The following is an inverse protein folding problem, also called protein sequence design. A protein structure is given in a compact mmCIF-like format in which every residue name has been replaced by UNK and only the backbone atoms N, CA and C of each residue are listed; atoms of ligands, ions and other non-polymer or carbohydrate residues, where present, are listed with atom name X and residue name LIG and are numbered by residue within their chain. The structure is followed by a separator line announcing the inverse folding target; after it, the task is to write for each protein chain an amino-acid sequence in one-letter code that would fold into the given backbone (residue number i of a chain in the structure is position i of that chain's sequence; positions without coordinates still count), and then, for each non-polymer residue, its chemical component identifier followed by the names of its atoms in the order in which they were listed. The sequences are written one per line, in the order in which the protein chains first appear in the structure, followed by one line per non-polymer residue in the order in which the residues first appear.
data_IF_796206934938
#
_entry.id   IF_796206934938
#
_cell.length_a   1.000
_cell.length_b   1.000
_cell.length_c   1.000
_cell.angle_alpha   90.00
_cell.angle_beta   90.00
_cell.angle_gamma   90.00
#
_symmetry.space_group_name_H-M   'P 1'
#
loop_
_entity.id
_entity.type
_entity.pdbx_description
1 polymer ?
#
# COMPACT_ATOMS: atom_id res chain seq x y z
N UNK A 1 9.24 12.81 11.01
CA UNK A 1 7.85 12.32 9.87
C UNK A 1 8.39 11.01 8.95
N UNK A 2 7.16 10.58 8.67
CA UNK A 2 7.05 9.14 7.93
C UNK A 2 6.03 9.93 6.84
N UNK A 3 6.18 9.94 5.68
CA UNK A 3 5.85 9.70 4.57
C UNK A 3 5.29 7.73 3.92
N UNK A 4 3.49 7.83 3.68
CA UNK A 4 3.61 6.96 3.66
C UNK A 4 2.72 6.63 1.66
N UNK A 5 2.61 5.38 1.70
CA UNK A 5 2.04 5.46 -0.05
C UNK A 5 1.58 4.37 0.45
N UNK A 6 0.16 3.61 -0.40
CA UNK A 6 -0.06 2.07 -0.04
C UNK A 6 -0.65 1.84 -2.04
N UNK A 7 -0.99 0.80 -2.50
CA UNK A 7 -1.75 0.19 -3.52
C UNK A 7 -1.15 1.50 -4.97
N UNK A 8 0.34 1.25 -5.45
CA UNK A 8 0.78 1.84 -6.41
C UNK A 8 -0.16 1.45 -7.61
N UNK A 9 0.05 -0.47 -7.49
CA UNK A 9 -0.23 -0.67 -8.60
C UNK A 9 0.53 -0.69 -10.06
N UNK A 10 1.77 -0.14 -9.62
CA UNK A 10 2.81 0.03 -10.69
C UNK A 10 2.67 -1.04 -11.97
N UNK A 11 2.15 0.09 -13.12
CA UNK A 11 2.54 -0.77 -14.15
C UNK A 11 3.42 0.21 -15.20
N UNK A 12 4.73 -0.76 -15.61
CA UNK A 12 5.57 -0.24 -16.65
C UNK A 12 5.21 0.42 -17.90
N UNK A 13 5.16 1.05 -18.45
CA UNK A 13 5.27 1.48 -20.40
C UNK A 13 5.65 0.49 -20.80
N UNK A 14 6.80 -0.45 -20.57
CA UNK A 14 7.27 -1.75 -21.19
C UNK A 14 6.50 -2.81 -21.30
N UNK A 15 5.40 -3.44 -20.36
CA UNK A 15 4.54 -3.88 -20.37
C UNK A 15 3.03 -3.51 -21.54
N UNK A 16 3.10 -2.73 -21.99
CA UNK A 16 2.19 -2.49 -23.25
C UNK A 16 2.77 -1.26 -24.48
N UNK A 17 1.72 -1.45 -25.14
CA UNK A 17 2.03 -0.77 -26.44
C UNK A 17 1.19 0.33 -26.67
N UNK A 18 0.34 0.80 -25.91
CA UNK A 18 -1.21 1.82 -25.93
C UNK A 18 -2.19 1.00 -26.61
N UNK A 19 -2.08 -0.18 -27.41
CA UNK A 19 -2.65 -1.34 -28.22
C UNK A 19 -4.34 -1.42 -27.40
N UNK A 20 -4.72 -2.12 -28.69
CA UNK A 20 -6.20 -2.49 -28.00
C UNK A 20 -6.83 -3.55 -26.75
N UNK A 21 -4.95 -4.26 -26.03
CA UNK A 21 -5.46 -4.74 -25.33
C UNK A 21 -4.89 -3.77 -24.21
N UNK A 22 -4.39 -3.39 -24.14
CA UNK A 22 -4.17 -2.15 -22.92
C UNK A 22 -5.49 -1.20 -22.84
N UNK A 23 -5.74 -1.28 -23.70
CA UNK A 23 -7.21 0.08 -23.55
C UNK A 23 -8.41 -0.87 -23.11
N UNK A 24 -8.29 -1.84 -23.53
CA UNK A 24 -9.55 -2.93 -22.69
C UNK A 24 -9.35 -3.35 -21.60
N UNK A 25 -8.26 -3.34 -21.39
CA UNK A 25 -7.90 -3.31 -19.35
C UNK A 25 -8.00 -2.33 -18.97
N UNK A 26 -7.79 -1.47 -18.95
CA UNK A 26 -8.06 -0.20 -18.75
C UNK A 26 -9.77 0.36 -18.21
N UNK A 27 -10.15 0.09 -19.17
CA UNK A 27 -11.84 0.39 -19.61
C UNK A 27 -12.45 -0.82 -18.14
N UNK A 28 -12.05 -1.67 -18.23
CA UNK A 28 -12.27 -3.26 -17.17
C UNK A 28 -11.95 -3.12 -15.98
N UNK A 29 -11.09 -1.77 -15.38
CA UNK A 29 -10.21 -2.28 -14.36
C UNK A 29 -11.13 -1.71 -13.73
N UNK A 30 -11.02 -1.51 -12.37
CA UNK A 30 -11.62 -0.88 -10.73
C UNK A 30 -11.33 0.62 -10.64
N UNK A 31 -10.70 1.47 -11.29
CA UNK A 31 -10.57 2.92 -11.60
C UNK A 31 -9.06 3.09 -11.14
N UNK A 32 -8.31 2.14 -11.74
CA UNK A 32 -7.09 2.81 -11.41
C UNK A 32 -6.49 3.32 -12.73
N UNK A 33 -5.40 4.56 -12.39
CA UNK A 33 -5.19 5.07 -13.19
C UNK A 33 -3.95 4.65 -14.07
N UNK A 34 -3.59 3.18 -14.71
CA UNK A 34 -3.32 2.54 -15.51
C UNK A 34 -2.10 2.99 -16.75
N UNK A 35 -2.69 4.26 -17.33
CA UNK A 35 -2.49 4.88 -18.48
C UNK A 35 -1.42 5.96 -18.26
N UNK A 36 -1.29 5.93 -17.18
CA UNK A 36 -0.11 7.33 -16.18
C UNK A 36 0.34 6.62 -14.86
N UNK A 37 0.57 5.62 -14.50
CA UNK A 37 1.68 4.87 -13.85
C UNK A 37 2.80 5.11 -13.43
N UNK A 38 3.61 5.43 -14.69
CA UNK A 38 4.73 5.69 -14.55
C UNK A 38 5.06 7.40 -14.08
N UNK A 39 4.41 8.18 -15.04
CA UNK A 39 4.01 9.33 -14.52
C UNK A 39 4.08 9.77 -12.83
N UNK A 40 2.65 9.19 -12.43
CA UNK A 40 2.65 9.35 -11.20
C UNK A 40 3.49 8.65 -10.20
N UNK A 41 3.95 7.48 -10.21
CA UNK A 41 5.26 6.67 -9.63
C UNK A 41 6.27 7.92 -9.38
N UNK A 42 7.19 8.94 -11.09
CA UNK A 42 7.44 9.71 -10.56
C UNK A 42 7.63 11.18 -10.11
N UNK A 43 6.01 10.93 -9.90
CA UNK A 43 5.61 12.18 -8.92
C UNK A 43 6.07 11.98 -7.86
N UNK A 44 5.50 10.87 -7.24
CA UNK A 44 5.47 10.41 -6.02
C UNK A 44 6.93 10.24 -5.67
N UNK A 45 8.05 9.87 -6.27
CA UNK A 45 9.57 9.80 -6.36
C UNK A 45 10.09 11.15 -5.99
N UNK A 46 9.68 12.37 -6.69
CA UNK A 46 10.06 13.98 -6.81
C UNK A 46 9.34 13.99 -5.12
N UNK A 47 7.99 13.97 -5.43
CA UNK A 47 7.63 14.42 -3.77
C UNK A 47 7.77 13.99 -2.48
N UNK A 48 8.43 12.66 -2.35
CA UNK A 48 9.72 12.30 -1.33
C UNK A 48 10.70 12.88 -1.29
N UNK A 49 11.20 13.47 -2.42
CA UNK A 49 12.42 13.83 -2.28
C UNK A 49 12.89 15.37 -2.06
N UNK A 50 11.11 15.87 -2.24
CA UNK A 50 11.55 17.07 -2.45
C UNK A 50 10.38 17.07 -0.85
N UNK A 51 10.31 16.94 -0.01
CA UNK A 51 9.50 16.51 0.88
C UNK A 51 10.78 16.19 2.25
N UNK A 52 11.57 15.45 1.76
CA UNK A 52 12.66 14.90 3.13
C UNK A 52 12.13 14.17 3.45
N UNK A 53 11.34 13.69 3.82
CA UNK A 53 10.69 12.73 5.10
C UNK A 53 11.94 11.43 5.79
N UNK A 54 11.76 11.21 6.98
CA UNK A 54 12.94 10.56 7.94
C UNK A 54 12.84 9.37 7.11
N UNK A 55 11.94 8.87 6.61
CA UNK A 55 11.61 7.78 5.34
C UNK A 55 10.07 7.54 4.70
N UNK A 56 10.48 6.91 3.57
CA UNK A 56 8.90 6.49 2.13
C UNK A 56 8.64 5.47 2.96
N UNK A 57 7.62 4.96 3.53
CA UNK A 57 7.40 3.25 3.78
C UNK A 57 5.76 3.35 2.53
N UNK A 58 6.23 1.89 2.12
CA UNK A 58 4.68 1.36 0.97
C UNK A 58 4.22 -0.05 1.47
N UNK A 59 2.60 -0.02 1.92
CA UNK A 59 2.07 -0.54 2.72
C UNK A 59 1.56 -1.58 1.51
N UNK A 60 2.46 -2.13 0.66
CA UNK A 60 1.88 -3.58 -0.72
C UNK A 60 1.33 -2.69 -1.58
N UNK A 61 0.69 -4.04 -2.50
CA UNK A 61 0.93 -3.59 -3.66
C UNK A 61 1.12 -2.39 -4.66
N UNK A 62 2.46 -3.10 -4.63
CA UNK A 62 3.08 -2.21 -5.01
C UNK A 62 3.45 -2.27 -6.75
N UNK A 63 3.26 -3.37 -7.17
CA UNK A 63 2.71 -3.50 -8.74
C UNK A 63 1.32 -3.96 -9.25
N UNK A 64 1.02 -3.84 -10.32
CA UNK A 64 -0.11 -3.91 -11.06
C UNK A 64 -0.61 -5.17 -10.57
N UNK A 65 -0.16 -6.73 -10.68
CA UNK A 65 -0.19 -7.69 -10.90
C UNK A 65 0.79 -8.96 -10.70
N UNK A 66 1.91 -8.28 -9.65
CA UNK A 66 3.08 -9.24 -9.41
C UNK A 66 4.13 -9.40 -10.42
N UNK A 67 3.93 -8.85 -11.79
CA UNK A 67 5.17 -9.20 -12.81
C UNK A 67 6.55 -8.70 -12.01
N UNK A 68 7.51 -9.60 -12.88
CA UNK A 68 8.34 -9.43 -12.37
C UNK A 68 9.18 -8.14 -12.76
N UNK A 69 9.17 -7.63 -14.14
CA UNK A 69 9.57 -6.31 -14.52
C UNK A 69 9.16 -5.26 -13.90
N UNK A 70 7.74 -5.30 -13.40
CA UNK A 70 7.38 -3.94 -13.05
C UNK A 70 7.83 -3.62 -11.44
N UNK A 71 8.11 -4.93 -11.08
CA UNK A 71 8.58 -5.03 -9.75
C UNK A 71 10.55 -4.34 -9.67
N UNK A 72 11.23 -4.81 -11.14
CA UNK A 72 13.02 -4.49 -10.92
C UNK A 72 12.33 -2.85 -11.41
N UNK A 73 11.77 -2.42 -12.13
CA UNK A 73 11.56 -0.85 -12.52
C UNK A 73 11.38 -0.48 -11.65
N UNK A 74 9.93 -0.55 -10.74
CA UNK A 74 9.73 0.02 -9.55
C UNK A 74 10.99 0.31 -8.32
N UNK A 75 11.91 -0.86 -8.04
CA UNK A 75 12.81 -0.58 -7.32
C UNK A 75 13.98 0.58 -7.39
N UNK A 76 14.15 0.28 -9.14
CA UNK A 76 15.37 1.71 -9.70
C UNK A 76 14.63 2.61 -9.75
N UNK A 77 13.17 2.88 -9.71
CA UNK A 77 13.32 4.36 -9.22
C UNK A 77 13.05 4.41 -7.68
N UNK A 78 12.92 3.80 -7.02
CA UNK A 78 12.76 3.63 -5.59
C UNK A 78 14.16 4.34 -5.20
N UNK A 79 14.81 3.47 -5.93
CA UNK A 79 16.38 3.83 -5.20
C UNK A 79 17.15 5.18 -5.76
N UNK A 80 16.46 6.30 -6.25
CA UNK A 80 16.36 7.87 -6.43
C UNK A 80 15.76 8.27 -5.29
N UNK A 81 15.22 8.12 -4.60
CA UNK A 81 14.55 8.55 -3.24
C UNK A 81 16.04 8.04 -2.10
N UNK A 82 16.25 6.84 -2.21
CA UNK A 82 17.57 6.50 -1.33
C UNK A 82 18.49 6.95 -1.90
N UNK A 83 19.43 7.31 -2.96
CA UNK A 83 20.17 8.19 -3.51
C UNK A 83 19.72 9.54 -2.68
N UNK A 84 18.77 10.05 -2.47
CA UNK A 84 18.73 11.42 -1.68
C UNK A 84 18.66 11.18 -0.47
N UNK A 85 18.78 10.20 -0.13
CA UNK A 85 19.41 9.83 1.28
C UNK A 85 18.13 9.74 2.57
N UNK A 86 16.80 9.22 1.61
CA UNK A 86 15.88 8.92 1.84
C UNK A 86 15.05 7.34 2.49
N UNK A 87 15.38 7.10 3.58
CA UNK A 87 15.45 5.59 2.99
C UNK A 87 13.80 5.01 2.83
N UNK A 88 13.53 3.92 1.85
CA UNK A 88 12.75 3.54 1.58
C UNK A 88 12.32 1.94 1.94
N UNK A 89 11.31 1.54 3.17
CA UNK A 89 10.46 0.62 3.51
C UNK A 89 9.63 0.41 2.42
N UNK A 90 9.80 -0.99 2.23
CA UNK A 90 8.80 -2.32 1.61
C UNK A 90 7.77 -3.13 2.45
N UNK A 91 6.84 -3.61 2.18
CA UNK A 91 6.06 -4.88 2.26
C UNK A 91 4.95 -5.20 1.21
N UNK A 92 5.25 -6.30 0.88
CA UNK A 92 4.01 -6.78 0.03
C UNK A 92 3.17 -6.28 0.01
N UNK A 93 2.24 -6.32 -0.82
CA UNK A 93 0.27 -6.90 -1.00
C UNK A 93 -0.22 -8.26 -1.55
N UNK A 94 -1.12 -8.18 -1.37
CA UNK A 94 -1.48 -9.66 -1.94
C UNK A 94 -1.31 -9.62 -3.94
N UNK A 95 -1.19 -8.85 -4.49
CA UNK A 95 -1.06 -8.40 -5.74
C UNK A 95 0.19 -9.12 -6.22
N UNK A 96 1.58 -8.33 -5.20
CA UNK A 96 2.90 -8.65 -5.46
C UNK A 96 3.50 -10.03 -5.85
N UNK A 97 3.03 -10.90 -5.06
CA UNK A 97 3.82 -12.67 -4.76
C UNK A 97 2.79 -13.45 -5.49
N UNK A 98 2.91 -14.27 -6.20
CA UNK A 98 2.24 -15.38 -6.87
C UNK A 98 0.97 -15.21 -7.92
N UNK A 99 0.58 -13.97 -8.47
CA UNK A 99 -0.29 -13.32 -8.71
C UNK A 99 -0.13 -13.74 -10.76
N UNK A 100 -1.42 -14.93 -10.64
CA UNK A 100 -0.92 -15.42 -12.43
C UNK A 100 -1.58 -14.87 -13.24
N UNK A 101 -2.90 -13.17 -12.89
CA UNK A 101 -3.18 -12.53 -13.47
C UNK A 101 -1.90 -11.55 -14.18
N UNK A 102 -0.90 -11.42 -13.89
CA UNK A 102 0.70 -10.89 -14.49
C UNK A 102 0.71 -11.32 -16.00
N UNK A 103 0.74 -9.81 -16.57
CA UNK A 103 0.04 -9.79 -17.73
C UNK A 103 1.12 -9.03 -18.70
N UNK A 104 1.22 -8.82 -19.78
CA UNK A 104 1.54 -7.92 -20.86
C UNK A 104 0.52 -7.54 -21.95
N UNK A 105 0.50 -6.22 -22.77
CA UNK A 105 -0.56 -6.18 -23.56
C UNK A 105 0.23 -5.11 -24.87
N UNK A 106 0.06 -6.38 -25.90
CA UNK A 106 0.67 -5.55 -27.08
C UNK A 106 -0.08 -6.12 -27.99
N UNK A 107 -0.19 -4.84 -28.65
CA UNK A 107 -1.24 -4.76 -29.80
C UNK A 107 -3.16 -5.32 -29.30
N UNK A 108 -3.33 -6.26 -30.09
CA UNK A 108 -4.68 -6.91 -29.59
C UNK A 108 -4.17 -8.25 -28.84
N UNK A 109 -3.24 -8.27 -28.05
CA UNK A 109 -3.06 -9.50 -26.77
C UNK A 109 -2.71 -9.21 -25.99
N UNK A 110 -3.12 -9.61 -24.94
CA UNK A 110 -2.74 -10.37 -23.61
C UNK A 110 -2.01 -11.30 -23.40
N UNK A 111 -0.64 -11.26 -22.97
CA UNK A 111 0.14 -12.53 -22.57
C UNK A 111 0.43 -12.00 -21.17
N UNK A 112 0.83 -13.88 -20.68
CA UNK A 112 1.32 -14.02 -19.72
C UNK A 112 2.22 -13.54 -19.27
N UNK A 113 2.93 -12.29 -17.81
CA UNK A 113 4.40 -12.20 -18.05
C UNK A 113 4.87 -13.29 -17.24
N UNK A 114 6.09 -12.79 -16.32
CA UNK A 114 6.99 -13.51 -15.54
C UNK A 114 6.48 -13.18 -14.55
N UNK A 115 6.06 -13.70 -13.42
CA UNK A 115 5.97 -12.95 -11.84
C UNK A 115 6.59 -13.79 -10.51
N UNK A 116 6.89 -13.16 -9.70
CA UNK A 116 7.18 -13.56 -7.91
C UNK A 116 6.89 -14.78 -8.13
N UNK A 117 7.54 -15.55 -7.74
CA UNK A 117 6.53 -17.06 -7.52
C UNK A 117 7.31 -17.16 -5.78
N UNK A 118 7.51 -16.44 -4.79
CA UNK A 118 7.82 -16.21 -4.00
C UNK A 118 8.37 -15.35 -3.07
N UNK A 119 8.38 -15.34 -1.76
CA UNK A 119 8.96 -14.26 -0.80
C UNK A 119 10.24 -13.59 -0.97
N UNK A 120 11.32 -14.99 -1.62
CA UNK A 120 12.74 -14.87 -1.91
C UNK A 120 13.10 -14.11 -3.10
N UNK A 121 11.79 -14.11 -4.14
CA UNK A 121 11.96 -13.15 -5.28
C UNK A 121 11.67 -11.68 -4.93
N UNK A 122 10.68 -12.02 -3.94
CA UNK A 122 10.51 -10.09 -3.47
C UNK A 122 11.25 -9.68 -2.57
N UNK A 123 12.36 -10.47 -2.11
CA UNK A 123 13.18 -10.21 -0.83
C UNK A 123 14.36 -10.00 -1.23
N UNK A 124 14.88 -10.84 -3.01
CA UNK A 124 16.23 -10.60 -4.00
C UNK A 124 16.33 -9.45 -4.29
N UNK A 125 14.81 -8.52 -4.74
CA UNK A 125 14.65 -7.38 -5.53
C UNK A 125 14.89 -6.09 -4.26
N UNK A 126 14.15 -6.36 -3.56
CA UNK A 126 13.73 -5.07 -1.97
C UNK A 126 14.71 -5.29 -1.31
N UNK A 127 15.65 -6.39 -0.94
CA UNK A 127 16.49 -5.80 0.29
C UNK A 127 17.07 -5.33 0.85
N UNK A 128 17.23 -4.10 -0.16
CA UNK A 128 17.82 -2.79 -0.22
C UNK A 128 16.87 -1.84 0.19
N UNK A 129 15.69 -1.94 0.61
CA UNK A 129 14.41 -1.02 0.92
C UNK A 129 13.73 -1.34 2.85
N UNK A 130 14.87 -1.55 2.83
CA UNK A 130 14.29 -1.99 4.73
C UNK A 130 14.68 -2.94 5.07
N UNK A 131 14.87 -3.95 4.48
CA UNK A 131 15.78 -5.53 4.91
C UNK A 131 16.65 -5.54 5.70
N UNK A 132 17.63 -5.12 4.37
CA UNK A 132 19.14 -5.35 5.20
C UNK A 132 19.32 -4.70 6.27
N UNK A 133 18.55 -3.25 6.27
CA UNK A 133 18.73 -2.01 7.78
C UNK A 133 18.36 -2.65 8.50
N UNK A 134 17.13 -3.35 8.82
CA UNK A 134 16.68 -4.11 9.64
C UNK A 134 17.49 -5.23 10.77
N UNK A 135 17.67 -4.66 12.25
CA UNK A 135 18.17 -5.65 12.77
C UNK A 135 17.80 -6.90 13.60
N UNK A 136 16.07 -7.10 13.06
CA UNK A 136 15.59 -8.47 13.29
C UNK A 136 14.37 -8.61 12.23
N UNK A 137 14.46 -9.44 11.33
CA UNK A 137 13.57 -9.85 10.42
C UNK A 137 12.71 -11.08 11.16
N UNK A 138 11.60 -11.65 10.19
CA UNK A 138 11.02 -12.64 10.56
C UNK A 138 11.47 -14.13 9.97
N UNK A 139 11.86 -15.01 10.30
CA UNK A 139 12.10 -16.28 9.68
C UNK A 139 11.10 -17.03 9.13
N UNK A 140 9.77 -16.58 9.26
CA UNK A 140 8.88 -17.46 8.38
C UNK A 140 7.90 -16.07 7.27
N UNK A 141 8.44 -15.20 7.31
CA UNK A 141 7.65 -14.07 6.59
C UNK A 141 8.44 -12.95 5.88
N UNK A 142 7.67 -12.18 4.97
CA UNK A 142 8.53 -10.91 4.49
C UNK A 142 8.85 -9.43 5.91
N UNK A 143 8.23 -9.94 7.24
CA UNK A 143 8.27 -9.11 8.16
C UNK A 143 9.49 -8.65 8.62
N UNK A 144 9.35 -7.84 9.30
CA UNK A 144 11.14 -6.85 10.02
C UNK A 144 10.55 -5.50 10.61
N UNK A 145 11.73 -5.45 11.79
CA UNK A 145 11.87 -4.21 12.47
C UNK A 145 11.98 -3.44 11.63
N UNK A 146 11.93 -1.91 11.84
CA UNK A 146 12.70 -1.40 10.84
C UNK A 146 12.90 0.17 12.11
N UNK A 147 14.26 0.12 12.67
CA UNK A 147 14.12 1.09 13.57
C UNK A 147 14.43 2.86 12.84
N UNK A 148 13.33 3.49 12.66
CA UNK A 148 12.89 4.41 12.20
C UNK A 148 13.85 6.19 13.05
N UNK A 149 13.85 5.69 14.03
CA UNK A 149 14.43 7.04 14.83
C UNK A 149 14.68 5.83 16.41
N UNK A 150 15.67 6.69 17.34
CA UNK A 150 15.88 6.07 18.54
C UNK A 150 14.93 5.76 19.50
N UNK A 151 13.68 6.02 19.50
CA UNK A 151 12.26 6.08 20.20
C UNK A 151 10.87 5.46 19.69
N UNK A 152 11.30 5.08 17.70
CA UNK A 152 10.00 5.07 17.06
C UNK A 152 10.94 3.28 16.38
N UNK A 153 9.88 2.55 16.26
CA UNK A 153 10.41 1.34 15.48
C UNK A 153 8.93 1.41 14.55
N UNK A 154 9.12 0.89 13.32
CA UNK A 154 8.18 0.51 12.01
C UNK A 154 8.19 -1.06 12.42
N UNK A 155 7.18 -1.78 12.90
CA UNK A 155 7.21 -2.92 12.47
C UNK A 155 6.04 -3.19 10.95
N UNK A 156 7.24 -3.23 9.95
CA UNK A 156 6.67 -3.81 8.99
C UNK A 156 6.03 -5.45 8.82
N UNK A 157 5.18 -5.55 8.60
CA UNK A 157 4.36 -7.03 8.48
C UNK A 157 3.90 -7.12 7.57
N UNK A 158 4.50 -8.48 6.67
CA UNK A 158 3.72 -9.39 5.96
C UNK A 158 2.63 -10.12 6.28
N UNK A 159 1.58 -9.79 5.82
CA UNK A 159 -0.22 -10.37 5.67
C UNK A 159 -0.70 -10.63 4.45
N UNK A 160 0.06 -10.94 3.23
CA UNK A 160 0.21 -12.16 2.44
C UNK A 160 0.50 -13.35 2.90
N UNK A 161 -0.80 -14.46 1.81
CA UNK A 161 -1.20 -15.42 1.95
C UNK A 161 -0.53 -16.28 0.36
N UNK A 162 0.42 -16.64 0.10
CA UNK A 162 1.08 -17.25 -1.08
C UNK A 162 2.00 -18.50 -1.41
N UNK A 163 2.12 -19.24 0.49
CA UNK A 163 2.61 -20.49 0.58
C UNK A 163 1.90 -21.64 -0.68
N UNK A 164 0.52 -22.00 -0.66
CA UNK A 164 -0.03 -22.67 -1.81
C UNK A 164 -0.78 -21.62 -2.57
N UNK A 165 -0.34 -20.51 -3.19
CA UNK A 165 -0.80 -19.93 -4.19
C UNK A 165 -1.13 -18.33 -3.78
N UNK A 166 -2.14 -16.98 -4.21
CA UNK A 166 -2.03 -16.31 -4.25
C UNK A 166 -3.26 -15.98 -3.65
N UNK A 167 -3.77 -15.58 -2.74
CA UNK A 167 -4.71 -15.16 -1.91
C UNK A 167 -5.27 -13.54 -1.67
N UNK A 168 -6.45 -13.05 -1.78
CA UNK A 168 -6.84 -11.94 -1.20
C UNK A 168 -6.98 -11.59 0.15
N UNK A 169 -7.36 -12.12 0.96
CA UNK A 169 -7.28 -12.38 2.43
C UNK A 169 -6.09 -12.46 2.75
N UNK A 170 -5.80 -11.87 4.00
CA UNK A 170 -4.57 -11.83 4.97
C UNK A 170 -4.63 -12.72 5.96
N UNK A 171 -3.30 -12.89 6.56
CA UNK A 171 -3.30 -13.80 7.73
C UNK A 171 -1.73 -13.43 7.99
N UNK A 172 -1.37 -13.27 9.47
CA UNK A 172 -0.31 -13.32 10.36
C UNK A 172 -0.38 -14.52 10.59
N UNK A 173 0.78 -15.77 10.16
CA UNK A 173 0.75 -17.16 10.83
C UNK A 173 1.44 -16.90 12.16
N UNK A 174 0.73 -18.18 13.26
CA UNK A 174 1.41 -18.48 13.92
C UNK A 174 2.79 -18.42 15.09
N UNK A 175 3.20 -18.47 13.69
CA UNK A 175 4.88 -17.81 13.87
C UNK A 175 5.05 -16.56 13.95
N UNK A 176 4.93 -15.95 13.28
CA UNK A 176 4.83 -14.45 12.64
C UNK A 176 4.37 -13.61 14.03
N UNK A 177 3.17 -14.15 14.37
CA UNK A 177 2.80 -14.18 15.77
C UNK A 177 3.92 -13.77 16.89
N UNK A 178 4.13 -14.82 17.66
CA UNK A 178 5.09 -14.87 17.90
C UNK A 178 6.63 -14.16 18.58
N UNK A 179 6.45 -13.99 17.11
CA UNK A 179 8.11 -12.70 16.67
C UNK A 179 7.78 -11.44 16.53
N UNK A 180 6.25 -11.53 16.17
CA UNK A 180 5.12 -9.67 16.61
C UNK A 180 5.73 -9.72 18.59
N UNK A 181 4.99 -10.58 18.96
CA UNK A 181 4.97 -10.73 20.33
C UNK A 181 6.22 -10.43 21.03
N UNK A 182 7.54 -11.00 20.58
CA UNK A 182 8.60 -10.43 21.09
C UNK A 182 9.28 -9.56 21.01
N UNK A 183 9.20 -9.09 19.43
CA UNK A 183 9.47 -7.29 19.71
C UNK A 183 8.73 -6.41 20.47
N UNK A 184 7.51 -6.84 20.17
CA UNK A 184 6.81 -5.77 20.94
C UNK A 184 7.12 -5.61 22.59
N UNK A 185 7.36 -6.83 23.02
CA UNK A 185 7.60 -6.84 24.29
C UNK A 185 8.78 -6.04 24.52
N UNK A 186 9.82 -6.33 23.64
CA UNK A 186 11.45 -5.78 23.61
C UNK A 186 11.18 -4.21 23.62
N UNK A 187 10.09 -3.44 22.44
CA UNK A 187 9.94 -1.89 22.33
C UNK A 187 9.48 -1.56 23.51
N UNK A 188 8.26 -1.91 24.40
CA UNK A 188 7.71 -1.66 25.31
C UNK A 188 8.51 -1.62 26.93
N UNK A 189 9.78 -3.14 27.38
CA UNK A 189 10.67 -2.85 27.77
C UNK A 189 11.73 -1.79 27.91
N UNK A 190 11.69 -1.11 26.74
CA UNK A 190 12.36 0.12 26.12
C UNK A 190 11.98 1.37 26.29
N UNK A 191 10.55 1.16 26.23
CA UNK A 191 9.81 2.96 26.20
C UNK A 191 10.27 3.01 24.66
N UNK A 192 10.20 2.01 23.80
CA UNK A 192 10.12 2.73 22.50
C UNK A 192 8.40 2.59 21.51
N UNK A 193 8.12 3.50 21.17
CA UNK A 193 6.98 3.60 20.30
C UNK A 193 7.04 2.84 19.18
N UNK A 194 6.05 1.52 19.08
CA UNK A 194 5.63 1.38 17.53
C UNK A 194 4.95 1.55 17.17
N UNK A 195 4.99 1.72 15.48
CA UNK A 195 4.04 1.89 14.59
C UNK A 195 3.89 0.58 13.98
N UNK A 196 2.77 0.24 13.56
CA UNK A 196 2.92 -1.19 12.94
C UNK A 196 2.09 -0.96 11.26
N UNK A 197 2.80 -1.36 10.75
CA UNK A 197 2.22 -1.63 8.98
C UNK A 197 2.18 -2.64 8.54
N UNK A 198 1.03 -2.85 8.20
CA UNK A 198 0.70 -4.41 7.02
C UNK A 198 -0.19 -4.14 5.94
N UNK A 199 -0.34 -4.73 4.81
CA UNK A 199 -1.11 -4.37 3.96
C UNK A 199 -2.87 -4.37 4.12
N UNK A 200 -3.18 -5.89 4.63
CA UNK A 200 -4.60 -5.79 4.74
C UNK A 200 -5.00 -5.19 6.43
N UNK A 201 -6.34 -4.73 6.41
CA UNK A 201 -6.59 -4.47 7.47
C UNK A 201 -6.92 -5.11 8.60
N UNK A 202 -7.17 -4.52 9.88
CA UNK A 202 -7.24 -4.69 11.18
C UNK A 202 -8.58 -4.91 11.71
N UNK A 203 -9.06 -3.91 11.80
CA UNK A 203 -10.35 -3.38 11.81
C UNK A 203 -11.71 -4.01 11.15
N UNK A 204 -12.81 -4.29 11.43
CA UNK A 204 -13.81 -4.37 10.93
C UNK A 204 -14.51 -3.25 9.65
N UNK A 205 -14.14 -3.35 8.25
CA UNK A 205 -14.22 -2.18 7.55
C UNK A 205 -15.89 -2.18 6.99
N UNK A 206 -16.64 -3.19 7.01
CA UNK A 206 -17.95 -2.94 6.93
C UNK A 206 -18.69 -4.43 7.11
N UNK A 207 -19.90 -3.50 7.80
CA UNK A 207 -21.15 -4.44 8.10
C UNK A 207 -21.70 -5.40 6.83
N UNK A 208 -21.59 -4.79 5.97
CA UNK A 208 -22.36 -5.44 4.93
C UNK A 208 -21.18 -6.45 4.01
N UNK A 209 -19.90 -6.11 3.83
CA UNK A 209 -18.56 -6.63 2.70
C UNK A 209 -17.69 -7.35 4.08
N UNK A 210 -17.90 -8.29 4.74
CA UNK A 210 -17.39 -9.07 5.84
C UNK A 210 -15.90 -10.29 5.44
N UNK A 211 -15.99 -10.14 4.17
CA UNK A 211 -14.81 -11.23 3.93
C UNK A 211 -13.87 -10.02 2.69
N UNK A 212 -12.78 -10.82 2.61
CA UNK A 212 -11.78 -10.36 1.54
C UNK A 212 -11.03 -8.71 1.84
N UNK A 213 -11.14 -8.37 2.92
CA UNK A 213 -10.75 -6.59 3.37
C UNK A 213 -9.91 -7.06 5.09
N UNK A 214 -10.33 -7.93 5.68
CA UNK A 214 -9.94 -7.64 6.40
C UNK A 214 -8.97 -9.13 6.97
N UNK A 215 -7.94 -9.16 7.98
CA UNK A 215 -7.43 -10.62 8.35
C UNK A 215 -8.14 -11.02 8.91
N UNK A 216 -8.06 -12.81 8.11
CA UNK A 216 -8.81 -13.59 9.36
C UNK A 216 -8.32 -14.33 10.55
N UNK A 217 -7.28 -13.62 10.76
CA UNK A 217 -7.37 -13.56 12.04
C UNK A 217 -6.69 -11.94 12.94
N UNK A 218 -6.99 -10.99 12.55
CA UNK A 218 -7.44 -9.52 13.18
C UNK A 218 -7.38 -9.72 14.57
N UNK A 219 -8.85 -10.53 14.84
CA UNK A 219 -8.70 -10.34 16.25
C UNK A 219 -7.70 -10.80 17.00
N UNK A 220 -6.96 -11.60 16.96
CA UNK A 220 -5.29 -12.11 17.63
C UNK A 220 -4.38 -11.11 17.87
N UNK A 221 -4.37 -10.45 16.18
CA UNK A 221 -3.59 -9.10 16.25
C UNK A 221 -4.20 -7.67 16.91
N UNK A 222 -5.00 -7.76 17.06
CA UNK A 222 -5.22 -6.79 17.96
C UNK A 222 -5.39 -6.83 19.66
N UNK A 223 -5.83 -7.78 19.61
CA UNK A 223 -5.25 -8.48 21.42
C UNK A 223 -3.88 -8.21 22.03
N UNK A 224 -2.98 -8.74 20.46
CA UNK A 224 -1.50 -8.36 20.88
C UNK A 224 -1.13 -6.52 20.89
N UNK A 225 -1.31 -5.98 20.22
CA UNK A 225 -1.42 -4.68 20.41
C UNK A 225 -2.01 -3.63 21.51
N UNK A 226 -3.30 -4.78 21.81
CA UNK A 226 -3.76 -3.67 23.16
C UNK A 226 -2.93 -4.21 24.42
N UNK A 227 -2.43 -5.70 24.32
CA UNK A 227 -1.63 -5.78 25.40
C UNK A 227 -0.21 -5.15 25.58
N UNK A 228 0.58 -4.92 24.31
CA UNK A 228 1.76 -3.93 24.33
C UNK A 228 1.60 -2.37 24.13
N UNK A 229 -0.03 -2.56 24.28
CA UNK A 229 -0.26 -0.46 23.99
C UNK A 229 0.37 -0.13 22.95
N UNK A 230 0.26 -0.17 21.83
CA UNK A 230 0.59 -0.21 20.56
C UNK A 230 -0.42 0.57 19.53
N UNK A 231 -0.32 1.97 19.46
CA UNK A 231 -1.81 2.43 19.55
C UNK A 231 -1.87 3.08 18.01
N UNK A 232 -0.77 2.24 17.49
CA UNK A 232 -0.98 2.77 16.09
C UNK A 232 -0.66 1.58 15.17
N UNK A 233 -2.03 1.35 13.80
CA UNK A 233 -1.81 0.27 13.06
C UNK A 233 -2.40 1.07 11.37
N UNK A 234 -1.14 0.85 10.24
CA UNK A 234 -1.74 1.47 8.87
C UNK A 234 -2.07 0.33 7.94
N UNK A 235 -2.67 0.31 7.51
CA UNK A 235 -2.93 -0.29 6.31
C UNK A 235 -3.43 0.30 4.85
N UNK A 236 -3.56 -0.73 3.83
CA UNK A 236 -3.52 -0.22 2.23
C UNK A 236 -5.08 -0.80 2.00
N UNK A 237 -5.05 -2.09 1.33
CA UNK A 237 -6.24 -2.87 0.29
C UNK A 237 -7.32 -3.03 -0.11
N UNK A 238 -7.91 -1.84 0.58
CA UNK A 238 -9.54 -1.34 0.56
C UNK A 238 -9.88 -0.35 -0.33
N UNK A 239 -8.63 0.66 -0.79
CA UNK A 239 -9.09 1.49 -1.94
C UNK A 239 -9.86 2.78 -1.80
N UNK A 240 -9.84 2.37 0.03
CA UNK A 240 -10.80 3.87 0.61
C UNK A 240 -9.67 4.25 1.78
N UNK A 241 -9.87 5.74 1.71
CA UNK A 241 -9.28 5.73 2.94
C UNK A 241 -10.16 5.99 3.64
N UNK A 242 -9.69 5.37 5.35
CA UNK A 242 -10.52 5.60 6.33
C UNK A 242 -9.66 5.75 7.69
N UNK A 243 -10.44 6.03 8.79
CA UNK A 243 -9.81 5.98 10.30
C UNK A 243 -10.58 5.50 11.09
N UNK A 244 -10.23 4.35 11.55
CA UNK A 244 -11.07 3.56 12.58
C UNK A 244 -10.13 3.62 13.70
N UNK A 245 -10.86 3.18 15.51
CA UNK A 245 -10.60 3.26 16.52
C UNK A 245 -11.48 1.92 17.25
N UNK A 246 -10.56 0.87 17.60
CA UNK A 246 -10.87 0.18 18.60
C UNK A 246 -10.73 0.44 20.06
N UNK A 247 -11.76 0.37 20.36
CA UNK A 247 -11.37 0.66 22.16
C UNK A 247 -12.20 -0.57 22.71
N UNK A 248 -11.14 -0.81 23.92
CA UNK A 248 -11.40 -1.67 24.78
C UNK A 248 -12.16 -1.97 26.12
N UNK A 249 -13.11 -2.06 26.68
CA UNK A 249 -13.38 -2.29 27.93
C UNK A 249 -14.64 -1.33 28.08
N UNK A 250 -15.55 -1.52 28.58
CA UNK A 250 -16.62 -0.54 29.52
C UNK A 250 -16.40 0.56 30.17
N UNK A 251 -16.61 1.67 29.46
CA UNK A 251 -16.39 3.14 30.24
C UNK A 251 -14.96 3.41 29.14
N UNK A 252 -14.28 3.33 28.43
CA UNK A 252 -13.24 3.53 27.33
C UNK A 252 -13.74 4.28 26.04
N UNK A 253 -15.18 4.28 26.28
CA UNK A 253 -15.07 5.11 25.11
C UNK A 253 -15.23 6.28 24.72
N UNK A 254 -14.04 6.72 24.11
CA UNK A 254 -13.86 8.38 23.72
C UNK A 254 -12.84 8.20 24.86
N UNK A 255 -12.00 7.13 25.02
CA UNK A 255 -10.92 7.56 25.73
C UNK A 255 -9.27 7.68 24.45
N UNK A 256 -8.10 8.17 24.49
CA UNK A 256 -7.38 8.48 23.38
C UNK A 256 -6.40 6.40 23.43
N UNK A 257 -6.91 6.02 24.58
CA UNK A 257 -6.07 5.04 24.72
C UNK A 257 -6.42 3.41 23.83
N UNK A 258 -7.44 3.42 22.66
CA UNK A 258 -7.99 2.86 21.82
C UNK A 258 -6.61 2.41 20.63
N UNK A 259 -6.71 1.46 19.68
CA UNK A 259 -5.95 1.09 18.63
C UNK A 259 -6.36 1.87 17.88
N UNK A 260 -5.70 3.26 16.80
CA UNK A 260 -6.32 3.33 15.63
C UNK A 260 -5.79 2.99 14.43
N UNK A 261 -6.74 2.33 13.48
CA UNK A 261 -5.83 1.75 12.41
C UNK A 261 -6.35 3.08 11.70
N UNK A 262 -5.35 3.19 10.41
CA UNK A 262 -5.30 4.45 8.95
C UNK A 262 -5.12 3.44 7.92
N UNK A 263 -6.55 3.22 7.57
CA UNK A 263 -6.73 2.55 6.11
C UNK A 263 -6.56 4.18 4.86
N UNK A 264 -5.04 3.66 4.29
CA UNK A 264 -4.78 4.50 3.49
C UNK A 264 -4.69 4.86 2.04
N UNK A 265 -5.54 5.87 1.09
CA UNK A 265 -6.31 6.34 0.43
C UNK A 265 -4.69 5.20 -0.83
N UNK A 266 -5.26 4.62 -1.98
CA UNK A 266 -4.73 3.79 -2.88
C UNK A 266 -4.24 5.26 -3.84
N UNK A 267 -2.82 5.11 -3.95
CA UNK A 267 -1.88 6.24 -4.80
C UNK A 267 -2.43 5.86 -6.73
N UNK A 268 -2.79 4.97 -6.67
CA UNK A 268 -2.69 4.54 -8.10
C UNK A 268 -4.81 5.01 -8.84
N UNK A 269 -5.21 5.77 -7.78
CA UNK A 269 -6.51 6.19 -7.82
C UNK A 269 -6.68 7.44 -8.44
N UNK A 270 -7.94 7.90 -8.42
CA UNK A 270 -8.09 9.58 -8.30
C UNK A 270 -7.92 10.55 -7.42
N UNK A 271 -6.81 11.66 -7.68
CA UNK A 271 -6.28 11.91 -6.17
C UNK A 271 -5.10 11.88 -5.63
N UNK A 272 -4.47 10.60 -6.28
CA UNK A 272 -3.09 9.60 -6.14
C UNK A 272 -2.46 10.93 -4.53
N UNK A 273 -3.28 10.33 -3.64
CA UNK A 273 -2.82 10.81 -2.05
C UNK A 273 -2.02 9.80 -1.66
N UNK A 274 -1.18 10.44 -0.46
CA UNK A 274 -0.03 10.12 0.55
C UNK A 274 -0.03 10.37 2.22
N UNK A 275 0.14 9.72 2.75
CA UNK A 275 0.42 9.98 4.09
C UNK A 275 1.20 10.87 4.75
N UNK A 276 1.25 11.47 5.56
CA UNK A 276 2.12 12.07 6.33
C UNK A 276 1.93 11.76 7.80
N UNK A 277 2.85 11.05 7.98
CA UNK A 277 2.64 11.08 9.78
C UNK A 277 3.79 11.82 10.48
N UNK A 278 3.42 12.44 11.32
CA UNK A 278 4.43 13.26 12.40
C UNK A 278 4.13 12.92 13.85
N UNK A 279 5.35 13.24 14.48
CA UNK A 279 4.91 13.67 15.81
C UNK A 279 5.94 14.53 16.80
N UNK A 280 5.32 14.65 17.80
CA UNK A 280 6.32 16.03 18.61
C UNK A 280 7.18 15.07 19.90
N UNK A 281 7.37 16.32 20.59
CA UNK A 281 8.51 15.87 21.38
C UNK A 281 8.05 15.32 22.70
N UNK A 282 6.17 15.36 22.29
CA UNK A 282 5.40 14.50 23.45
C UNK A 282 5.12 13.12 22.96
N UNK A 283 5.33 12.64 22.03
CA UNK A 283 5.04 11.88 21.08
C UNK A 283 3.48 11.66 20.57
N UNK A 284 2.78 13.11 20.36
CA UNK A 284 1.31 13.42 19.80
C UNK A 284 1.77 12.93 18.41
N UNK A 285 0.89 12.07 17.73
CA UNK A 285 1.09 11.74 16.71
C UNK A 285 -0.07 12.63 15.48
N UNK A 286 0.28 13.09 14.39
CA UNK A 286 -0.64 13.75 13.50
C UNK A 286 -0.70 13.08 11.84
N UNK A 287 -1.38 12.61 11.84
CA UNK A 287 -1.93 12.65 10.02
C UNK A 287 -2.14 13.27 9.23
N UNK A 288 -1.53 13.53 8.28
CA UNK A 288 -2.58 14.22 7.47
C UNK A 288 -2.42 13.87 6.00
N UNK A 289 -3.35 13.59 5.00
CA UNK A 289 -3.62 13.43 3.55
C UNK A 289 -2.78 14.63 2.90
N UNK A 290 -1.92 14.05 1.75
CA UNK A 290 -1.48 14.84 0.88
C UNK A 290 -1.79 14.63 -0.41
N UNK A 291 -1.86 15.25 -1.57
CA UNK A 291 -1.96 15.05 -2.89
C UNK A 291 -0.79 15.31 -3.54
N UNK A 292 -0.45 14.20 -4.36
CA UNK A 292 0.99 14.57 -5.30
C UNK A 292 0.40 15.19 -6.43
N UNK A 293 1.13 16.27 -7.32
CA UNK A 293 1.09 17.60 -8.01
C UNK A 293 1.39 16.92 -9.60
N UNK A 294 0.75 15.69 -9.91
CA UNK A 294 1.57 15.09 -11.19
C UNK A 294 1.18 16.47 -12.27
N UNK A 295 0.46 17.26 -12.50
CA UNK A 295 0.26 18.70 -13.56
C UNK A 295 1.22 19.33 -13.07
N UNK A 296 2.11 19.37 -12.38
CA UNK A 296 3.05 20.63 -11.60
C UNK A 296 4.62 19.54 -12.20
N UNK A 297 4.71 18.02 -11.88
CA UNK A 297 5.52 17.24 -12.45
C UNK A 297 5.68 17.23 -13.86
N UNK A 298 4.46 17.01 -14.87
CA UNK A 298 4.40 17.14 -16.07
C UNK A 298 4.89 18.27 -16.81
N UNK A 299 4.33 19.46 -16.55
CA UNK A 299 5.08 20.96 -16.67
C UNK A 299 6.14 20.70 -16.35
N UNK A 300 7.28 20.47 -15.34
CA UNK A 300 9.04 20.52 -14.96
C UNK A 300 9.75 19.39 -15.97
N UNK A 301 8.57 18.73 -15.96
CA UNK A 301 9.64 17.48 -17.41
C UNK A 301 9.05 17.73 -18.90
N UNK A 302 8.27 19.14 -19.32
CA UNK A 302 8.37 19.35 -20.51
C UNK A 302 6.94 18.77 -21.10
N UNK A 303 6.21 17.91 -20.32
CA UNK A 303 4.85 17.30 -21.01
C UNK A 303 4.52 17.89 -22.07
N UNK A 304 3.74 17.53 -22.93
CA UNK A 304 2.96 18.64 -23.94
C UNK A 304 1.30 17.45 -24.12
N UNK A 305 1.36 16.48 -23.00
CA UNK A 305 0.15 16.00 -22.55
C UNK A 305 -1.12 16.77 -22.35
N UNK A 306 -2.15 17.12 -22.65
CA UNK A 306 -3.09 18.15 -22.01
C UNK A 306 -3.76 17.64 -20.81
N UNK A 307 -4.04 16.15 -20.59
CA UNK A 307 -4.78 15.25 -19.36
C UNK A 307 -3.37 15.30 -18.51
N UNK A 308 -2.21 15.39 -19.16
CA UNK A 308 -0.81 15.15 -17.74
C UNK A 308 -0.89 16.96 -16.87
N UNK A 309 -0.84 17.41 -18.03
CA UNK A 309 -0.97 19.38 -17.65
C UNK A 309 -2.07 19.77 -16.85
N UNK A 310 -3.53 19.11 -16.65
CA UNK A 310 -4.57 19.08 -16.17
C UNK A 310 -5.08 18.19 -15.34
N UNK A 311 -4.25 17.28 -14.61
CA UNK A 311 -4.71 16.23 -14.25
C UNK A 311 -5.12 16.16 -13.05
N UNK A 312 -5.72 17.02 -12.14
CA UNK A 312 -6.58 16.82 -11.08
C UNK A 312 -7.91 16.77 -11.46
N UNK A 313 -8.16 17.68 -12.72
CA UNK A 313 -9.35 18.06 -13.45
C UNK A 313 -9.63 16.60 -13.94
N UNK A 314 -8.76 15.96 -14.51
CA UNK A 314 -8.99 14.78 -15.68
C UNK A 314 -9.02 13.42 -14.82
N UNK A 315 -8.61 13.51 -13.81
CA UNK A 315 -9.11 12.45 -12.99
C UNK A 315 -9.85 12.28 -12.30
N UNK A 316 -10.39 13.47 -12.30
CA UNK A 316 -11.88 13.49 -11.27
C UNK A 316 -12.82 13.71 -12.37
N UNK A 317 -12.62 13.51 -13.51
CA UNK A 317 -13.91 13.55 -14.88
C UNK A 317 -13.32 12.09 -15.25
N UNK A 318 -11.89 11.70 -14.78
CA UNK A 318 -12.07 10.27 -15.08
C UNK A 318 -12.73 9.04 -14.21
N UNK A 319 -12.87 9.27 -12.84
CA UNK A 319 -13.41 9.06 -11.80
C UNK A 319 -14.83 9.19 -12.00
N UNK A 320 -15.40 9.53 -12.04
CA UNK A 320 -16.77 9.87 -12.59
C UNK A 320 -17.05 8.98 -13.55
N UNK A 321 -16.26 9.13 -14.80
CA UNK A 321 -16.54 7.65 -15.66
C UNK A 321 -16.67 6.81 -15.44
N UNK A 322 -15.76 6.24 -14.83
CA UNK A 322 -15.94 4.76 -14.48
C UNK A 322 -17.02 4.72 -13.24
N UNK A 323 -17.39 4.85 -12.28
CA UNK A 323 -18.39 4.74 -11.56
C UNK A 323 -19.76 4.99 -12.34
N UNK A 324 -19.93 6.31 -13.14
CA UNK A 324 -21.02 5.82 -13.91
C UNK A 324 -21.24 4.70 -14.75
N UNK A 325 -20.19 4.39 -15.15
CA UNK A 325 -20.05 2.77 -16.47
C UNK A 325 -20.17 1.55 -15.12
N UNK A 326 -19.72 1.68 -14.42
CA UNK A 326 -20.16 0.49 -13.10
C UNK A 326 -21.17 0.34 -12.22
N UNK A 327 -22.10 2.05 -12.43
CA UNK A 327 -23.65 1.73 -12.28
C UNK A 327 -24.29 1.34 -13.32
N UNK A 328 -24.19 1.74 -14.46
CA UNK A 328 -25.04 1.38 -15.81
C UNK A 328 -24.71 -0.37 -15.55
N UNK A 329 -23.31 -0.81 -15.50
CA UNK A 329 -23.69 -2.39 -15.61
C UNK A 329 -24.70 -3.11 -14.58
N UNK A 330 -24.24 -2.58 -13.28
CA UNK A 330 -25.01 -2.72 -12.08
C UNK A 330 -26.40 -2.93 -11.80
N UNK A 331 -26.98 -1.77 -12.80
CA UNK A 331 -28.22 -1.81 -12.89
C UNK A 331 -28.64 -2.62 -14.44
N UNK A 332 -28.30 -2.66 -15.10
CA UNK A 332 -28.23 -3.93 -16.19
C UNK A 332 -28.36 -5.36 -15.66
N UNK A 333 -27.50 -5.76 -14.60
CA UNK A 333 -27.73 -7.03 -14.03
C UNK A 333 -28.65 -7.36 -13.41
N UNK A 334 -29.64 -6.24 -12.78
CA UNK A 334 -31.00 -6.26 -12.12
C UNK A 334 -31.75 -6.71 -12.64
N UNK A 335 -32.40 -7.92 -12.16
CA UNK A 335 -33.60 -8.37 -12.99
C UNK A 335 -34.87 -7.73 -13.64
N UNK A 336 -35.59 -7.52 -14.66
CA UNK A 336 -36.49 -6.71 -14.49
C UNK A 336 -37.95 -6.81 -13.92
N UNK A 337 -37.83 -8.45 -13.00
CA UNK A 337 -39.08 -8.17 -12.30
C UNK A 337 -38.91 -7.79 -10.61
N UNK A 338 -38.09 -7.25 -10.24
CA UNK A 338 -37.67 -6.55 -9.21
C UNK A 338 -37.97 -5.37 -9.14
#
# INVERSE_FOLDING_TARGET
TLMLASDLHYMSSTTHDDGKAFWSMVEHDDGKIDQYSEEMLDTLVETAIENHPTALALTGDITLNGERINHELLAKKLQKVQDAGIPVVVIPGNHDIQNKNASTYFGDKREKAEYLESGKDFYDIYHEFGYDQSPNRDEASLSYVYPLDPSHWLLMMDSCIYDDGNHVEGRISDATLGWMETHLRVAKEHGIQVIVLAHHNLLQESRLFTTQCEMENGPEVTALLEKYQVPLYISGHLHVQRIREHVTGPGLEGTQDGIHEIVLSPYSFPGNQYGMLSWDLQDNMTFETRKADVAAWAKANGSENPELLNFADWSLQYAKSVIQEQVKQTITMVPDDL
#
